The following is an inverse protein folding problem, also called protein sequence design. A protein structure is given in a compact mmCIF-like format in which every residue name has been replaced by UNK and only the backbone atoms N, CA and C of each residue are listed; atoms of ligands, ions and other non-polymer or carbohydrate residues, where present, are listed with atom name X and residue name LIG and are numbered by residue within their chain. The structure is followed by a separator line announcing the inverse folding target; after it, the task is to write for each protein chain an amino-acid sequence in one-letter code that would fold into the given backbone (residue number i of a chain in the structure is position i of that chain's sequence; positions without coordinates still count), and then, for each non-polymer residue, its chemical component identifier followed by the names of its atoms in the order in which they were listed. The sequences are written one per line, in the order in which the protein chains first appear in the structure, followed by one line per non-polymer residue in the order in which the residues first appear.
data_IF_402938211365
#
_entry.id   IF_402938211365
#
_cell.length_a   1.000
_cell.length_b   1.000
_cell.length_c   1.000
_cell.angle_alpha   90.00
_cell.angle_beta   90.00
_cell.angle_gamma   90.00
#
_symmetry.space_group_name_H-M   'P 1'
#
loop_
_entity.id
_entity.type
_entity.pdbx_description
1 polymer ?
#
# COMPACT_ATOMS: atom_id res chain seq x y z
N UNK A 1 22.31 17.15 5.73
CA UNK A 1 21.92 16.31 4.64
C UNK A 1 21.43 16.46 3.82
N UNK A 2 21.52 16.46 2.26
CA UNK A 2 20.65 16.42 1.29
C UNK A 2 20.28 15.53 1.12
N UNK A 3 19.09 15.11 0.80
CA UNK A 3 18.93 13.84 0.20
C UNK A 3 19.66 13.36 -1.17
N UNK A 4 20.04 14.34 -1.65
CA UNK A 4 20.74 14.13 -2.85
C UNK A 4 22.43 13.56 -2.60
N UNK A 5 22.85 13.53 -1.52
CA UNK A 5 24.06 12.74 -1.15
C UNK A 5 23.64 11.24 -0.91
N UNK A 6 22.63 10.34 -0.92
CA UNK A 6 22.58 9.64 -0.54
C UNK A 6 22.28 8.31 -1.77
N UNK A 7 22.85 7.23 -1.76
CA UNK A 7 22.53 6.79 -3.51
C UNK A 7 20.54 6.02 -3.05
N UNK A 8 20.52 6.00 -4.45
CA UNK A 8 18.62 5.77 -3.81
C UNK A 8 18.04 4.73 -3.82
N UNK A 9 19.04 3.94 -4.35
CA UNK A 9 18.95 2.47 -3.31
C UNK A 9 19.16 2.31 -1.45
N UNK A 10 19.73 3.04 -1.46
CA UNK A 10 19.79 3.29 -0.28
C UNK A 10 18.76 4.35 0.65
N UNK A 11 18.04 4.89 0.17
CA UNK A 11 16.88 5.79 0.80
C UNK A 11 16.03 4.72 0.95
N UNK A 12 15.90 5.51 2.14
CA UNK A 12 14.86 4.56 3.12
C UNK A 12 13.68 5.38 3.77
N UNK A 13 11.95 5.03 3.88
CA UNK A 13 11.37 5.95 3.87
C UNK A 13 11.65 6.43 6.07
N UNK A 14 11.81 5.69 6.73
CA UNK A 14 12.11 5.92 8.11
C UNK A 14 13.50 6.37 8.28
N UNK A 15 14.12 5.34 7.40
CA UNK A 15 15.61 5.82 7.96
C UNK A 15 16.26 7.34 7.02
N UNK A 16 15.71 7.77 6.60
CA UNK A 16 16.14 9.31 5.23
C UNK A 16 14.94 10.07 5.46
N UNK A 17 14.06 9.84 4.32
CA UNK A 17 12.49 10.80 4.28
C UNK A 17 12.21 11.31 5.72
N UNK A 18 11.69 10.55 5.92
CA UNK A 18 11.13 11.21 7.24
C UNK A 18 11.70 11.97 8.58
N UNK A 19 13.11 11.89 8.82
CA UNK A 19 13.66 12.58 9.67
C UNK A 19 14.36 13.67 8.60
N UNK A 20 14.13 13.74 7.47
CA UNK A 20 14.78 14.83 6.58
C UNK A 20 13.46 15.68 6.54
N UNK A 21 12.58 15.24 6.40
CA UNK A 21 10.76 16.44 6.09
C UNK A 21 10.70 16.79 7.10
N UNK A 22 11.02 16.07 8.27
CA UNK A 22 10.61 16.36 9.55
C UNK A 22 11.18 17.58 9.81
N UNK A 23 13.37 17.99 10.14
CA UNK A 23 13.61 18.51 9.98
C UNK A 23 13.38 20.17 9.33
N UNK A 24 13.01 19.73 8.01
CA UNK A 24 12.95 20.68 6.95
C UNK A 24 11.48 21.62 7.18
N UNK A 25 10.43 20.93 7.55
CA UNK A 25 9.24 21.62 8.22
C UNK A 25 9.84 22.59 9.42
N UNK A 26 10.54 21.92 10.74
CA UNK A 26 10.71 22.51 11.96
C UNK A 26 11.67 23.62 11.39
N UNK A 27 12.80 24.33 10.05
CA UNK A 27 13.92 24.21 9.85
C UNK A 27 12.97 25.99 8.91
N UNK A 28 11.69 25.74 8.23
CA UNK A 28 11.16 26.49 7.17
C UNK A 28 9.68 27.15 7.69
N UNK A 29 9.16 26.45 8.64
CA UNK A 29 7.88 26.83 8.91
C UNK A 29 7.88 26.85 10.72
N UNK A 30 8.87 26.82 11.26
CA UNK A 30 8.99 27.11 13.11
C UNK A 30 7.78 26.12 13.35
N UNK A 31 7.60 24.84 12.78
CA UNK A 31 6.55 24.32 13.59
C UNK A 31 7.69 22.89 13.62
N UNK A 32 7.08 21.99 14.90
CA UNK A 32 7.36 20.78 14.92
C UNK A 32 6.21 19.43 14.65
N UNK A 33 6.66 18.82 13.38
CA UNK A 33 5.99 18.01 13.41
C UNK A 33 5.89 17.06 14.16
N UNK A 34 4.68 16.05 14.31
CA UNK A 34 4.97 14.80 15.02
C UNK A 34 4.36 13.56 14.23
N UNK A 35 4.34 12.28 14.33
CA UNK A 35 3.59 11.31 14.08
C UNK A 35 2.58 11.50 15.46
N UNK A 36 1.31 10.76 14.54
CA UNK A 36 0.01 11.12 15.49
C UNK A 36 -0.47 9.77 14.39
N UNK A 37 -1.29 8.74 15.69
CA UNK A 37 -2.26 8.13 15.04
C UNK A 37 -3.88 8.72 15.20
N UNK A 38 -4.57 9.15 14.09
CA UNK A 38 -5.83 9.60 13.94
C UNK A 38 -6.75 8.47 13.68
N UNK A 39 -7.80 8.61 14.67
CA UNK A 39 -8.95 7.43 14.84
C UNK A 39 -9.87 8.06 13.18
N UNK A 40 -10.18 7.12 12.68
CA UNK A 40 -11.83 7.38 11.86
C UNK A 40 -12.51 6.23 11.83
N UNK A 41 -14.17 6.64 12.41
CA UNK A 41 -15.16 5.33 11.75
C UNK A 41 -15.45 4.93 10.69
N UNK A 42 -15.06 5.91 9.55
CA UNK A 42 -14.92 5.19 8.33
C UNK A 42 -13.44 4.49 7.87
N UNK A 43 -12.49 4.81 8.51
CA UNK A 43 -11.58 3.41 8.13
C UNK A 43 -10.86 3.11 9.43
N UNK A 44 -11.61 1.84 9.85
CA UNK A 44 -11.06 0.95 11.35
C UNK A 44 -9.47 1.10 11.08
N UNK A 45 -8.57 0.93 12.21
CA UNK A 45 -7.44 0.23 12.44
C UNK A 45 -6.66 0.73 11.56
N UNK A 46 -6.41 2.17 11.56
CA UNK A 46 -5.77 3.26 10.52
C UNK A 46 -4.52 2.99 11.14
N UNK A 47 -3.24 3.07 10.51
CA UNK A 47 -1.77 3.40 11.28
C UNK A 47 -1.62 5.12 11.25
N UNK A 48 -0.57 5.40 11.81
CA UNK A 48 -0.23 6.65 12.54
C UNK A 48 -0.14 7.06 10.43
N UNK A 49 -0.64 8.78 10.90
CA UNK A 49 0.04 9.41 10.17
C UNK A 49 1.29 10.22 10.07
N UNK A 50 2.24 10.10 8.86
CA UNK A 50 4.16 9.98 9.23
C UNK A 50 4.11 11.52 9.95
N UNK A 51 3.52 12.58 9.87
CA UNK A 51 3.85 14.03 9.51
C UNK A 51 2.26 14.99 10.06
N UNK A 52 2.28 15.14 11.07
CA UNK A 52 1.41 16.32 11.59
C UNK A 52 1.64 17.60 12.20
N UNK A 53 0.83 18.90 11.45
CA UNK A 53 1.98 19.95 11.57
C UNK A 53 0.27 20.66 12.35
N UNK A 54 0.55 21.02 13.51
CA UNK A 54 -0.14 21.91 13.89
C UNK A 54 -0.62 23.20 13.28
N UNK A 55 0.59 24.44 12.60
CA UNK A 55 0.35 25.39 12.59
C UNK A 55 1.62 25.62 11.20
N UNK A 56 1.28 25.25 10.18
CA UNK A 56 0.03 25.37 9.14
C UNK A 56 -0.47 24.28 9.55
N UNK A 57 -2.28 23.84 10.00
CA UNK A 57 -2.83 22.83 9.75
C UNK A 57 -2.87 21.63 8.81
N UNK A 58 -1.92 20.65 8.83
CA UNK A 58 -1.38 19.42 7.47
C UNK A 58 -1.41 18.80 7.86
N UNK A 59 -1.53 17.38 7.47
CA UNK A 59 -1.64 15.88 7.09
C UNK A 59 -0.56 15.75 6.43
N UNK A 60 0.31 15.18 6.34
CA UNK A 60 1.58 14.23 5.17
C UNK A 60 1.61 13.23 5.64
N UNK A 61 1.59 12.18 4.69
CA UNK A 61 2.15 10.87 4.54
C UNK A 61 3.39 11.16 3.66
N UNK A 62 4.38 10.25 3.73
CA UNK A 62 5.46 9.77 3.54
C UNK A 62 5.80 8.37 2.88
N UNK A 63 6.03 8.57 1.41
CA UNK A 63 6.41 7.06 1.23
C UNK A 63 7.73 6.90 -0.24
N UNK A 64 8.22 5.73 0.42
CA UNK A 64 9.19 5.32 -0.32
C UNK A 64 9.01 4.04 -0.85
N UNK A 65 9.15 4.32 -2.30
CA UNK A 65 8.91 2.61 -3.05
C UNK A 65 10.46 2.26 -3.86
N UNK A 66 10.89 1.18 -2.94
CA UNK A 66 11.97 0.90 -2.70
C UNK A 66 11.69 -0.50 -3.76
N UNK A 67 12.76 -1.17 -4.36
CA UNK A 67 12.49 -2.68 -4.68
C UNK A 67 11.63 -3.06 -6.12
N UNK A 68 11.54 -4.16 -6.29
CA UNK A 68 10.27 -4.71 -7.13
C UNK A 68 9.31 -5.49 -6.29
N UNK A 69 8.34 -5.61 -6.55
CA UNK A 69 7.91 -4.36 -7.52
C UNK A 69 7.62 -3.01 -6.81
N UNK A 70 7.54 -2.24 -7.52
CA UNK A 70 7.39 -0.47 -7.46
C UNK A 70 5.77 -0.61 -6.47
N UNK A 71 6.11 0.29 -5.06
CA UNK A 71 4.99 0.14 -4.62
C UNK A 71 4.15 1.55 -4.62
N UNK A 72 4.62 2.16 -5.23
CA UNK A 72 3.45 3.49 -6.18
C UNK A 72 2.32 3.69 -5.61
N UNK A 73 1.33 2.32 -5.66
CA UNK A 73 -0.07 2.18 -5.87
C UNK A 73 -0.45 2.00 -4.18
N UNK A 74 0.69 2.10 -3.23
CA UNK A 74 0.25 1.85 -1.48
C UNK A 74 -0.64 3.43 -1.64
N UNK A 75 0.35 4.29 -2.51
CA UNK A 75 -0.21 6.36 -2.19
C UNK A 75 -1.48 5.97 -1.96
N UNK A 76 -2.14 5.13 -3.13
CA UNK A 76 -4.23 5.25 -2.73
C UNK A 76 -3.94 4.78 -1.77
N UNK A 77 -3.81 3.84 -0.51
CA UNK A 77 -4.16 3.95 0.61
C UNK A 77 -4.65 4.86 1.06
N UNK A 78 -2.90 5.91 1.60
CA UNK A 78 -2.52 6.90 2.04
C UNK A 78 -3.23 8.16 1.84
N UNK A 79 -3.59 8.48 0.14
CA UNK A 79 -4.39 9.68 -0.47
C UNK A 79 -6.04 9.36 0.30
N UNK A 80 -6.32 8.23 0.54
CA UNK A 80 -8.01 7.89 1.00
C UNK A 80 -7.78 8.23 2.52
N UNK A 81 -6.54 7.78 2.93
CA UNK A 81 -7.14 8.27 4.17
C UNK A 81 -6.82 9.53 4.45
N UNK A 82 -5.94 10.15 4.30
CA UNK A 82 -5.98 12.32 4.09
C UNK A 82 -7.06 12.41 3.65
N UNK A 83 -7.88 12.33 3.08
CA UNK A 83 -8.96 12.83 2.42
C UNK A 83 -10.41 12.34 3.51
N UNK A 84 -10.16 11.45 4.08
CA UNK A 84 -11.19 10.94 5.34
C UNK A 84 -10.46 11.92 6.10
N UNK A 85 -9.36 11.45 7.13
CA UNK A 85 -8.98 12.55 8.37
C UNK A 85 -8.40 13.66 8.26
N UNK A 86 -8.34 14.29 7.08
CA UNK A 86 -8.26 15.82 7.34
C UNK A 86 -9.39 16.74 7.61
N UNK A 87 -10.68 16.46 7.30
CA UNK A 87 -11.73 17.31 7.38
C UNK A 87 -12.05 16.98 8.91
N UNK A 88 -12.26 15.44 9.31
CA UNK A 88 -12.44 15.49 9.90
C UNK A 88 -11.71 15.48 11.47
N UNK A 89 -10.95 16.42 11.34
CA UNK A 89 -9.83 16.62 12.25
C UNK A 89 -9.50 18.04 11.94
N UNK A 90 -10.41 18.77 11.21
CA UNK A 90 -10.59 19.66 10.58
C UNK A 90 -8.81 20.91 10.39
N UNK A 91 -8.00 19.38 9.52
CA UNK A 91 -7.04 19.76 8.54
C UNK A 91 -6.83 20.54 7.12
N UNK A 92 -6.39 21.26 6.90
CA UNK A 92 -7.01 22.32 5.45
C UNK A 92 -5.71 21.80 4.57
N UNK A 93 -4.76 21.47 5.04
CA UNK A 93 -3.65 20.96 3.73
C UNK A 93 -3.12 19.39 4.01
N UNK A 94 -3.83 18.75 2.85
CA UNK A 94 -3.53 17.56 3.10
C UNK A 94 -2.00 16.78 1.61
N UNK A 95 -1.17 16.67 2.06
CA UNK A 95 -0.33 16.01 1.60
C UNK A 95 0.11 14.71 1.06
N UNK A 96 0.50 13.88 -0.04
CA UNK A 96 1.22 12.86 -0.63
C UNK A 96 2.64 13.34 -0.51
N UNK A 97 3.16 12.50 -0.12
CA UNK A 97 5.00 12.65 -0.66
C UNK A 97 6.00 11.84 -0.59
N UNK A 98 6.06 10.89 -2.18
CA UNK A 98 6.29 9.82 -2.60
C UNK A 98 7.77 10.20 -3.11
N UNK A 99 8.81 9.16 -2.70
CA UNK A 99 9.22 8.93 -3.67
C UNK A 99 9.63 7.43 -4.44
N UNK A 100 10.28 7.47 -5.56
CA UNK A 100 10.37 6.17 -6.42
C UNK A 100 12.12 6.33 -6.94
N UNK A 101 12.01 5.07 -8.15
CA UNK A 101 12.89 5.92 -9.44
C UNK A 101 12.22 6.06 -10.44
N UNK A 102 12.74 6.82 -11.57
CA UNK A 102 12.31 7.29 -12.47
C UNK A 102 11.24 5.98 -12.99
N UNK A 103 12.01 4.66 -13.69
CA UNK A 103 11.30 3.89 -14.16
C UNK A 103 10.73 3.25 -13.44
N UNK A 104 10.28 3.27 -12.38
CA UNK A 104 9.09 2.66 -11.34
C UNK A 104 8.03 3.94 -11.93
N UNK A 105 8.01 5.10 -11.46
CA UNK A 105 7.31 6.01 -12.20
C UNK A 105 6.64 5.88 -13.46
N UNK A 106 7.16 5.31 -14.86
CA UNK A 106 6.57 4.96 -15.78
C UNK A 106 5.98 3.65 -16.07
N UNK A 107 5.84 2.59 -14.70
CA UNK A 107 5.20 1.57 -14.80
C UNK A 107 4.16 0.89 -13.65
N UNK A 108 4.13 2.25 -13.11
CA UNK A 108 2.94 2.18 -11.65
C UNK A 108 1.41 2.20 -12.16
N UNK A 109 0.75 1.46 -11.71
CA UNK A 109 -0.77 1.62 -12.10
C UNK A 109 -1.38 2.51 -10.95
N UNK A 110 -1.21 3.48 -10.25
CA UNK A 110 -1.59 4.75 -9.56
C UNK A 110 -0.57 5.94 -9.69
N UNK A 111 0.63 5.87 -10.86
CA UNK A 111 1.30 6.86 -11.31
C UNK A 111 0.65 8.22 -11.70
N UNK A 112 -0.85 8.28 -11.89
CA UNK A 112 -1.34 9.00 -11.90
C UNK A 112 -1.85 9.90 -10.94
N UNK A 113 -2.07 9.45 -9.49
CA UNK A 113 -2.26 10.07 -8.40
C UNK A 113 -1.65 11.39 -8.30
N UNK A 114 -0.08 11.28 -8.81
CA UNK A 114 0.81 12.14 -8.41
C UNK A 114 0.92 13.33 -9.33
N UNK A 115 -0.55 13.49 -10.09
CA UNK A 115 -0.56 14.01 -11.43
C UNK A 115 -1.65 14.78 -11.14
N UNK A 116 -1.74 16.26 -11.77
CA UNK A 116 -3.02 17.21 -11.22
C UNK A 116 -4.04 16.77 -11.94
N UNK A 117 -5.32 16.61 -11.90
CA UNK A 117 -6.18 16.25 -11.95
C UNK A 117 -7.34 15.35 -11.41
N UNK A 118 -8.20 14.57 -11.76
CA UNK A 118 -9.12 13.57 -10.86
C UNK A 118 -9.01 12.35 -10.74
N UNK A 119 -8.99 11.59 -9.28
CA UNK A 119 -9.07 9.96 -9.64
C UNK A 119 -10.10 9.73 -8.86
N UNK A 120 -10.69 8.88 -9.77
CA UNK A 120 -11.71 8.23 -9.17
C UNK A 120 -11.34 6.92 -8.66
N UNK A 121 -11.91 7.05 -7.31
CA UNK A 121 -11.18 6.06 -6.30
C UNK A 121 -11.89 4.39 -6.60
N UNK A 122 -12.66 4.00 -6.93
CA UNK A 122 -13.20 2.89 -7.07
C UNK A 122 -12.45 2.46 -8.72
N UNK A 123 -12.48 3.50 -9.38
CA UNK A 123 -11.90 2.20 -11.09
C UNK A 123 -10.12 2.60 -10.44
N UNK A 124 -9.59 3.37 -9.63
CA UNK A 124 -8.39 3.26 -9.16
C UNK A 124 -7.66 2.21 -8.25
N UNK A 125 -9.16 1.76 -7.30
CA UNK A 125 -8.66 0.55 -6.16
C UNK A 125 -9.24 -0.77 -7.35
N UNK A 126 -9.73 -0.94 -8.48
CA UNK A 126 -10.32 -2.01 -8.82
C UNK A 126 -9.32 -2.20 -10.23
N UNK A 127 -8.61 -1.16 -10.32
CA UNK A 127 -7.23 -1.72 -11.06
C UNK A 127 -6.23 -2.57 -11.17
N UNK A 128 -5.98 -3.49 -12.09
CA UNK A 128 -5.47 -4.97 -12.18
C UNK A 128 -3.82 -4.44 -11.60
N UNK A 129 -3.19 -5.14 -10.55
CA UNK A 129 -2.11 -5.24 -10.58
C UNK A 129 -0.91 -5.79 -11.71
N UNK A 130 -0.26 -4.77 -12.68
CA UNK A 130 0.53 -5.01 -13.44
C UNK A 130 1.95 -4.50 -13.07
N UNK A 131 3.23 -5.00 -13.63
CA UNK A 131 3.01 -7.12 -14.25
C UNK A 131 2.87 -7.93 -13.49
N UNK A 132 2.57 -9.08 -13.74
CA UNK A 132 2.36 -10.19 -13.32
C UNK A 132 3.45 -10.37 -12.02
N UNK A 133 3.26 -9.86 -11.16
CA UNK A 133 4.53 -9.72 -10.30
C UNK A 133 4.45 -10.22 -8.54
N UNK A 134 4.72 -11.77 -7.69
CA UNK A 134 4.80 -11.73 -6.62
C UNK A 134 3.05 -13.03 -6.17
N UNK A 135 3.57 -12.69 -4.89
CA UNK A 135 2.15 -13.58 -4.02
C UNK A 135 0.71 -13.61 -4.54
N UNK A 136 0.34 -11.52 -4.75
CA UNK A 136 -0.88 -11.35 -5.01
C UNK A 136 -0.86 -11.12 -6.32
N UNK A 137 -0.68 -12.23 -7.76
CA UNK A 137 -0.36 -12.03 -8.88
C UNK A 137 -1.93 -12.48 -9.44
N UNK A 138 -2.86 -11.18 -9.98
CA UNK A 138 -4.67 -11.33 -10.46
C UNK A 138 -5.59 -10.56 -9.74
N UNK A 139 -4.42 -9.91 -8.22
CA UNK A 139 -5.25 -8.81 -7.45
C UNK A 139 -5.56 -7.53 -8.09
N UNK A 140 -6.69 -6.82 -7.92
CA UNK A 140 -6.43 -5.91 -7.77
C UNK A 140 -5.38 -4.39 -7.00
N UNK A 141 -5.23 -3.14 -7.22
CA UNK A 141 -4.69 -2.33 -6.48
C UNK A 141 -5.30 -2.50 -5.30
N UNK A 142 -6.84 -2.30 -4.79
CA UNK A 142 -7.52 -2.67 -3.42
C UNK A 142 -6.95 -3.89 -2.68
N UNK A 143 -7.47 -4.94 -3.49
CA UNK A 143 -6.74 -6.33 -3.48
C UNK A 143 -5.77 -6.40 -2.28
N UNK A 144 -4.58 -5.57 -3.19
CA UNK A 144 -3.04 -5.68 -2.56
C UNK A 144 -3.18 -5.50 -1.13
N UNK A 145 -3.43 -4.03 -1.19
CA UNK A 145 -3.63 -3.04 0.21
C UNK A 145 -4.44 -3.52 1.00
N UNK A 146 -5.37 -4.32 0.80
CA UNK A 146 -6.32 -5.29 1.92
C UNK A 146 -5.31 -6.19 2.18
N UNK A 147 -4.54 -7.47 1.50
CA UNK A 147 -3.33 -8.16 2.05
C UNK A 147 -2.60 -7.37 3.09
N UNK A 148 -1.95 -6.43 2.50
CA UNK A 148 -0.99 -5.68 3.35
C UNK A 148 -1.26 -5.37 4.83
N UNK A 149 -2.58 -4.86 4.56
CA UNK A 149 -3.48 -4.37 5.38
C UNK A 149 -3.92 -5.28 6.21
N UNK A 150 -3.57 -6.51 6.27
CA UNK A 150 -4.24 -7.66 7.03
C UNK A 150 -5.73 -7.95 7.38
N UNK A 151 -6.34 -7.22 6.52
CA UNK A 151 -8.21 -7.40 5.70
C UNK A 151 -8.50 -6.19 6.01
N UNK A 152 -7.76 -5.21 6.72
CA UNK A 152 -8.55 -3.74 6.73
C UNK A 152 -8.37 -3.18 5.77
N UNK A 153 -9.47 -2.30 5.73
CA UNK A 153 -9.95 -1.83 4.44
C UNK A 153 -11.18 -0.29 4.73
N UNK A 154 -10.85 0.48 4.11
CA UNK A 154 -12.27 1.90 4.13
C UNK A 154 -13.30 1.48 4.02
N UNK A 155 -14.32 1.97 5.03
CA UNK A 155 -15.84 1.40 4.72
C UNK A 155 -16.20 2.38 4.22
N UNK A 156 -15.71 3.61 4.07
CA UNK A 156 -16.51 4.55 3.07
C UNK A 156 -15.25 5.24 2.30
N UNK A 157 -15.24 6.37 1.64
CA UNK A 157 -14.40 7.15 0.95
C UNK A 157 -15.18 8.46 0.40
N UNK A 158 -14.79 9.53 -0.29
CA UNK A 158 -14.65 10.12 -1.21
C UNK A 158 -14.81 9.39 -2.57
N UNK A 159 -15.78 9.52 -3.90
CA UNK A 159 -15.72 8.82 -4.76
C UNK A 159 -14.63 9.29 -5.38
N UNK A 160 -14.36 10.32 -5.64
CA UNK A 160 -13.23 10.61 -5.95
C UNK A 160 -11.99 11.98 -5.15
N UNK A 161 -10.77 11.53 -5.88
CA UNK A 161 -9.96 12.28 -5.01
C UNK A 161 -9.25 13.68 -6.32
N UNK A 162 -9.24 14.69 -5.89
CA UNK A 162 -8.98 15.49 -6.63
C UNK A 162 -7.53 15.70 -6.01
N UNK A 163 -6.61 15.79 -7.29
CA UNK A 163 -5.20 15.70 -7.39
C UNK A 163 -4.20 17.15 -7.49
N UNK A 164 -3.32 17.72 -7.22
CA UNK A 164 -2.82 19.02 -7.23
C UNK A 164 -1.22 18.41 -6.95
N UNK A 165 -0.20 18.69 -8.49
CA UNK A 165 1.09 19.00 -7.98
C UNK A 165 1.40 19.75 -7.39
N UNK A 166 2.49 19.57 -6.41
CA UNK A 166 3.23 20.48 -5.92
C UNK A 166 4.47 20.67 -6.49
N UNK A 167 5.09 19.62 -6.52
CA UNK A 167 6.34 19.02 -6.94
C UNK A 167 7.09 17.79 -7.75
N UNK A 168 7.77 17.71 -8.45
CA UNK A 168 8.32 16.59 -8.82
C UNK A 168 9.61 16.74 -9.22
N UNK A 169 10.90 16.58 -8.16
CA UNK A 169 11.70 17.09 -8.34
C UNK A 169 12.98 15.76 -7.96
N UNK A 170 13.71 15.50 -9.20
CA UNK A 170 14.83 14.74 -9.24
C UNK A 170 15.35 14.48 -8.07
N UNK A 171 16.14 13.31 -6.74
CA UNK A 171 16.44 13.22 -6.06
C UNK A 171 17.49 11.84 -6.34
N UNK A 172 18.52 12.19 -5.55
CA UNK A 172 19.64 10.84 -6.15
C UNK A 172 19.83 10.76 -7.62
N UNK A 173 20.21 9.88 -8.12
CA UNK A 173 20.55 9.77 -9.81
C UNK A 173 19.55 9.73 -10.48
N UNK A 174 18.42 8.54 -10.22
CA UNK A 174 17.80 7.94 -11.08
C UNK A 174 16.09 7.81 -10.34
N UNK A 175 16.14 8.55 -9.10
CA UNK A 175 14.68 9.17 -8.58
C UNK A 175 14.68 9.97 -8.40
N UNK A 176 13.09 9.90 -8.35
CA UNK A 176 12.38 11.27 -8.09
C UNK A 176 11.46 11.42 -7.16
N UNK A 177 11.44 12.49 -6.20
CA UNK A 177 9.96 12.67 -5.17
C UNK A 177 9.07 13.74 -5.71
N UNK A 178 8.01 13.29 -5.65
CA UNK A 178 6.59 13.70 -6.04
C UNK A 178 6.05 13.95 -5.14
N UNK A 179 5.30 14.97 -4.85
CA UNK A 179 4.14 15.87 -3.73
C UNK A 179 2.92 16.77 -4.26
N UNK A 180 2.21 15.76 -3.80
CA UNK A 180 0.88 16.14 -4.26
C UNK A 180 0.07 16.65 -3.08
N UNK A 181 -0.71 17.62 -3.48
CA UNK A 181 -2.10 17.95 -2.38
C UNK A 181 -2.88 17.26 -2.48
N UNK A 182 -4.19 16.65 -1.36
CA UNK A 182 -4.92 15.31 -2.33
C UNK A 182 -5.96 16.47 -1.51
N UNK A 183 -7.02 16.14 -1.85
CA UNK A 183 -8.82 16.62 -1.29
C UNK A 183 -9.93 15.51 -2.07
N UNK A 184 -10.61 15.20 -0.87
CA UNK A 184 -12.20 14.40 -0.84
C UNK A 184 -13.19 15.00 -2.11
N UNK A 185 -13.33 14.90 -3.03
CA UNK A 185 -14.53 15.12 -3.61
C UNK A 185 -15.61 14.60 -3.78
N UNK A 186 -17.42 15.13 -3.71
CA UNK A 186 -17.85 14.81 -3.19
C UNK A 186 -18.56 14.23 -2.46
N UNK A 187 -19.75 13.72 -1.92
CA UNK A 187 -20.29 13.08 -0.65
C UNK A 187 -19.41 11.86 -0.03
N UNK A 188 -19.45 12.00 0.98
CA UNK A 188 -18.63 10.42 1.19
C UNK A 188 -19.23 9.28 1.05
N UNK A 189 -19.37 8.16 0.10
CA UNK A 189 -19.96 6.83 -0.26
C UNK A 189 -19.41 5.93 0.63
N UNK A 190 -20.27 4.80 0.71
CA UNK A 190 -19.99 3.71 1.45
C UNK A 190 -19.00 2.87 0.37
N UNK A 191 -17.84 2.32 1.03
CA UNK A 191 -17.49 1.62 0.05
C UNK A 191 -17.69 0.05 -0.42
N UNK A 192 -17.41 -0.20 -1.48
CA UNK A 192 -18.10 -1.47 -1.36
C UNK A 192 -17.67 -2.07 -0.77
N UNK A 193 -18.29 -3.36 0.15
CA UNK A 193 -18.19 -4.91 0.79
C UNK A 193 -18.33 -5.64 -0.49
N UNK A 194 -16.79 -5.97 -0.65
CA UNK A 194 -16.80 -7.09 -1.61
C UNK A 194 -18.33 -7.98 -1.31
N UNK A 195 -18.69 -8.76 -2.15
CA UNK A 195 -19.63 -10.22 -2.23
C UNK A 195 -19.00 -11.52 -1.57
N UNK A 196 -18.82 -11.74 0.01
CA UNK A 196 -18.46 -12.76 0.21
C UNK A 196 -18.22 -13.83 -0.99
N UNK A 197 -17.36 -14.45 -1.33
CA UNK A 197 -17.51 -15.26 -2.39
C UNK A 197 -17.77 -16.50 -1.17
N UNK A 198 -18.33 -17.35 -1.64
CA UNK A 198 -18.65 -18.37 -0.42
C UNK A 198 -17.91 -19.17 -0.62
N UNK A 199 -16.53 -19.19 0.85
CA UNK A 199 -15.05 -20.11 1.03
C UNK A 199 -15.97 -21.72 0.81
N UNK A 200 -15.92 -22.42 -0.79
CA UNK A 200 -16.23 -23.54 -0.54
C UNK A 200 -15.41 -24.35 0.75
N UNK A 201 -16.16 -25.27 1.21
CA UNK A 201 -14.87 -25.58 2.36
C UNK A 201 -14.74 -26.61 1.96
N UNK A 202 -13.42 -26.95 1.82
CA UNK A 202 -12.69 -28.24 1.43
C UNK A 202 -13.00 -29.31 2.43
N UNK A 203 -13.87 -29.82 1.89
CA UNK A 203 -14.53 -30.94 3.10
C UNK A 203 -13.84 -32.40 1.95
N UNK A 204 -12.45 -32.80 3.53
CA UNK A 204 -12.16 -34.17 3.48
C UNK A 204 -11.84 -34.71 2.12
N UNK A 205 -11.08 -34.26 1.37
CA UNK A 205 -10.44 -35.31 0.34
C UNK A 205 -8.97 -35.32 0.39
N UNK A 206 -8.44 -36.35 0.46
CA UNK A 206 -7.28 -36.97 0.24
C UNK A 206 -6.24 -36.06 -0.29
N UNK A 207 -5.25 -34.83 0.14
CA UNK A 207 -4.54 -33.59 -0.49
C UNK A 207 -3.70 -34.38 -1.40
N UNK A 208 -3.68 -35.28 -1.80
CA UNK A 208 -2.21 -35.73 -2.74
C UNK A 208 -2.47 -34.77 -4.22
N UNK A 209 -3.72 -33.76 -4.37
CA UNK A 209 -3.72 -32.86 -5.23
C UNK A 209 -4.16 -31.83 -4.86
N UNK A 210 -3.51 -30.57 -4.48
CA UNK A 210 -4.23 -29.42 -3.48
C UNK A 210 -4.25 -28.80 -4.42
N UNK A 211 -5.32 -27.97 -5.15
CA UNK A 211 -6.31 -27.11 -6.17
C UNK A 211 -6.18 -25.73 -5.04
N UNK A 212 -4.65 -24.81 -5.43
CA UNK A 212 -4.56 -23.62 -5.03
C UNK A 212 -6.13 -22.73 -5.58
N UNK A 213 -6.71 -21.90 -4.32
CA UNK A 213 -7.96 -21.20 -4.49
C UNK A 213 -7.35 -20.04 -5.59
N UNK A 214 -8.18 -19.13 -6.07
CA UNK A 214 -7.92 -18.46 -7.20
C UNK A 214 -6.90 -17.41 -6.61
N UNK A 215 -7.36 -17.02 -5.32
CA UNK A 215 -6.84 -16.09 -4.28
C UNK A 215 -5.93 -17.19 -2.88
N UNK A 216 -4.28 -17.03 -2.89
CA UNK A 216 -3.77 -17.91 -1.60
C UNK A 216 -3.67 -16.59 -0.51
N UNK A 217 -4.76 -16.37 0.43
CA UNK A 217 -4.38 -15.99 1.58
C UNK A 217 -3.49 -16.25 2.56
N UNK A 218 -3.28 -15.64 3.22
CA UNK A 218 -2.23 -16.05 4.55
C UNK A 218 -2.83 -16.89 5.10
N UNK A 219 -4.53 -16.44 5.80
CA UNK A 219 -5.40 -17.17 6.64
C UNK A 219 -5.81 -18.80 6.14
N UNK A 220 -5.83 -18.85 4.67
CA UNK A 220 -5.67 -19.94 3.77
C UNK A 220 -4.40 -21.11 4.04
N UNK A 221 -3.22 -20.58 4.07
CA UNK A 221 -2.17 -20.98 4.19
C UNK A 221 -1.98 -21.44 5.59
N UNK A 222 -2.54 -20.52 6.63
CA UNK A 222 -2.51 -21.27 7.68
C UNK A 222 -3.45 -22.15 8.84
N UNK A 223 -4.30 -21.91 7.36
CA UNK A 223 -5.97 -23.26 7.52
C UNK A 223 -5.62 -24.85 6.86
N UNK A 224 -4.51 -24.45 5.50
CA UNK A 224 -4.71 -25.66 4.59
C UNK A 224 -2.93 -26.26 4.95
N UNK A 225 -1.83 -25.71 4.75
CA UNK A 225 -0.99 -25.78 5.43
C UNK A 225 -0.29 -27.23 6.40
N UNK A 226 -0.65 -26.89 7.46
CA UNK A 226 -0.55 -27.77 8.85
C UNK A 226 -0.71 -29.44 8.16
N UNK A 227 -2.00 -29.00 7.19
CA UNK A 227 -3.08 -30.15 6.98
C UNK A 227 -2.38 -30.94 5.94
N UNK A 228 -1.41 -30.73 5.00
CA UNK A 228 -0.93 -31.29 4.16
C UNK A 228 -0.16 -33.01 4.48
N UNK A 229 0.18 -33.92 3.57
CA UNK A 229 0.78 -35.20 3.79
C UNK A 229 1.95 -34.22 3.53
N UNK A 230 3.23 -35.07 4.28
CA UNK A 230 4.53 -35.09 3.92
C UNK A 230 5.14 -35.18 2.08
N UNK A 231 4.07 -35.68 1.41
CA UNK A 231 4.01 -36.09 0.00
C UNK A 231 3.41 -35.00 -0.41
N UNK A 232 2.64 -33.91 -0.32
CA UNK A 232 1.60 -33.33 -0.90
C UNK A 232 2.55 -31.98 -1.21
N UNK A 233 3.99 -31.80 0.29
CA UNK A 233 4.43 -30.42 0.40
C UNK A 233 5.14 -29.92 -0.78
N UNK A 234 5.97 -30.56 -1.16
CA UNK A 234 6.72 -30.04 -2.83
C UNK A 234 5.52 -29.91 -3.75
N UNK A 235 4.58 -30.59 -4.35
CA UNK A 235 3.46 -30.06 -5.25
C UNK A 235 2.76 -28.87 -4.74
N UNK A 236 2.74 -28.40 -3.48
CA UNK A 236 1.86 -27.38 -3.07
C UNK A 236 3.16 -26.15 -3.10
N UNK A 237 4.42 -26.53 -3.02
CA UNK A 237 5.57 -25.43 -3.49
C UNK A 237 5.82 -24.83 -4.62
N UNK A 238 5.68 -26.39 -5.41
CA UNK A 238 5.76 -25.69 -6.34
C UNK A 238 4.59 -25.23 -7.60
N UNK A 239 3.43 -25.27 -7.05
CA UNK A 239 2.47 -24.52 -7.41
C UNK A 239 2.11 -23.39 -7.33
N UNK A 240 2.46 -22.68 -5.81
CA UNK A 240 3.03 -21.67 -5.46
C UNK A 240 3.68 -20.69 -6.07
N UNK A 241 5.47 -21.52 -6.45
CA UNK A 241 5.98 -21.02 -7.25
C UNK A 241 5.93 -20.64 -8.62
N UNK A 242 5.19 -21.42 -9.46
CA UNK A 242 4.38 -21.68 -10.75
C UNK A 242 3.11 -19.85 -10.55
N UNK A 243 2.92 -19.47 -9.35
CA UNK A 243 2.19 -18.52 -9.65
C UNK A 243 2.89 -17.32 -8.77
N UNK A 244 4.71 -17.13 -9.06
CA UNK A 244 4.81 -16.45 -9.03
C UNK A 244 5.65 -15.90 -7.54
N UNK A 245 5.63 -16.84 -6.61
CA UNK A 245 6.13 -17.07 -5.31
C UNK A 245 7.28 -17.03 -5.63
N UNK A 246 8.22 -15.92 -4.39
CA UNK A 246 9.74 -15.97 -4.16
C UNK A 246 9.55 -16.84 -3.57
N UNK A 247 11.23 -17.74 -3.31
CA UNK A 247 11.69 -18.39 -2.26
C UNK A 247 11.52 -17.74 -0.54
N UNK A 248 12.32 -16.17 -0.51
CA UNK A 248 11.95 -15.94 0.10
C UNK A 248 10.34 -15.53 0.75
N UNK A 249 9.08 -15.07 0.01
CA UNK A 249 7.67 -15.72 0.37
C UNK A 249 7.35 -17.02 1.27
N UNK A 250 7.90 -18.06 0.21
CA UNK A 250 7.83 -19.15 1.00
C UNK A 250 8.47 -19.12 2.26
N UNK A 251 9.38 -19.14 2.52
CA UNK A 251 10.08 -19.38 3.89
C UNK A 251 9.62 -18.50 4.59
N UNK A 252 9.03 -17.26 4.44
CA UNK A 252 8.42 -16.27 5.39
C UNK A 252 6.77 -17.00 5.95
N UNK A 253 6.52 -17.12 4.83
CA UNK A 253 5.10 -17.00 5.00
C UNK A 253 4.43 -18.64 4.90
N UNK A 254 4.74 -19.29 4.36
CA UNK A 254 4.56 -20.93 4.11
C UNK A 254 5.26 -22.26 5.00
N UNK A 255 6.55 -22.14 4.75
CA UNK A 255 7.49 -22.99 5.75
C UNK A 255 7.00 -23.13 6.88
N UNK A 256 6.89 -22.05 7.57
CA UNK A 256 5.92 -22.00 8.74
C UNK A 256 5.40 -22.77 9.29
N UNK A 257 4.48 -23.11 8.34
CA UNK A 257 2.70 -23.72 8.95
C UNK A 257 2.96 -25.09 7.83
N UNK A 258 4.36 -25.42 7.40
CA UNK A 258 4.21 -26.83 6.64
C UNK A 258 4.55 -28.13 8.20
N UNK A 259 3.96 -29.46 7.51
CA UNK A 259 4.17 -30.34 8.67
C UNK A 259 5.82 -30.20 8.75
N UNK A 260 6.62 -31.24 9.49
CA UNK A 260 7.83 -31.44 10.32
C UNK A 260 7.84 -32.30 9.66
#
# INVERSE_FOLDING_TARGET
MSLSEIQGDDLRERGHLDPFFKAECERHLGARPVARTLRSKDFPRLGPVDVVLERPRALIELKWAHGAPAKIFEGLWDALKLALLGPAHGYDALYLVTGASRGQWSNSESADLFRTGEVDTLEAWNRALVPRRGPNYGATVGEDLVIGAHGNRPLRAHPTLAVQTVTASAVADDYELRAVRISGVGSVIRWPTPEATPASPVTGGDLASVTLPPRVTQAWIEGTAPRLTSAAVEPFLRALRERGWSETDLAVRVRPHLPS
#
